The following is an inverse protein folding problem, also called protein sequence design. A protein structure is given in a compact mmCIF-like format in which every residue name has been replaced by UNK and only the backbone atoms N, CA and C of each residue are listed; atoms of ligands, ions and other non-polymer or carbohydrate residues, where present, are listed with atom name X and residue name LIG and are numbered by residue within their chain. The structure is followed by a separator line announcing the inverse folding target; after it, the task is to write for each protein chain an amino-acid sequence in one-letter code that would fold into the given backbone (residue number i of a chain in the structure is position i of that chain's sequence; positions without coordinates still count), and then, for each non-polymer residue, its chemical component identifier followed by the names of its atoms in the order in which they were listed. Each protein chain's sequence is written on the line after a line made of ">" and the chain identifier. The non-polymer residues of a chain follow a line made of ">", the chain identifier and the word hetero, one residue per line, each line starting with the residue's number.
data_IF_703037792850
#
_entry.id   IF_703037792850
#
_cell.length_a   1.000
_cell.length_b   1.000
_cell.length_c   1.000
_cell.angle_alpha   90.00
_cell.angle_beta   90.00
_cell.angle_gamma   90.00
#
_symmetry.space_group_name_H-M   'P 1'
#
loop_
_entity.id
_entity.type
_entity.pdbx_description
1 polymer ?
#
# COMPACT_ATOMS: atom_id res chain seq x y z
N UNK A 1 -14.83 -2.20 25.24
CA UNK A 1 -13.93 -0.98 25.70
C UNK A 1 -14.24 -0.18 24.03
N UNK A 2 -15.35 0.91 23.89
CA UNK A 2 -15.46 1.80 23.21
C UNK A 2 -14.42 2.92 23.15
N UNK A 3 -13.57 2.40 21.89
CA UNK A 3 -11.99 3.54 21.64
C UNK A 3 -12.67 4.94 20.99
N UNK A 4 -11.93 5.74 20.17
CA UNK A 4 -12.93 6.71 19.40
C UNK A 4 -14.09 6.12 18.88
N UNK A 5 -14.21 5.18 17.89
CA UNK A 5 -15.99 4.77 17.91
C UNK A 5 -17.06 5.05 19.43
N UNK A 6 -16.70 5.36 20.85
CA UNK A 6 -17.43 5.72 21.02
C UNK A 6 -17.77 7.59 21.09
N UNK A 7 -16.99 7.93 20.82
CA UNK A 7 -17.53 9.59 20.36
C UNK A 7 -17.96 9.74 18.98
N UNK A 8 -18.25 8.38 18.07
CA UNK A 8 -18.97 8.97 17.06
C UNK A 8 -20.02 8.12 17.19
N UNK A 9 -20.98 8.78 18.14
CA UNK A 9 -22.39 7.77 18.22
C UNK A 9 -23.16 8.24 17.42
N UNK A 10 -24.33 7.30 17.10
CA UNK A 10 -25.26 7.22 15.76
C UNK A 10 -25.87 8.09 15.72
N UNK A 11 -25.60 9.64 16.16
CA UNK A 11 -26.50 10.73 16.10
C UNK A 11 -26.01 11.32 14.66
N UNK A 12 -27.50 11.60 14.19
CA UNK A 12 -27.71 12.51 12.78
C UNK A 12 -26.62 13.38 12.92
N UNK A 13 -25.88 14.22 13.41
CA UNK A 13 -24.91 15.41 13.33
C UNK A 13 -23.66 15.10 13.16
N UNK A 14 -23.42 13.81 13.67
CA UNK A 14 -22.13 13.09 13.32
C UNK A 14 -21.80 12.70 11.77
N UNK A 15 -21.62 13.79 10.69
CA UNK A 15 -21.48 13.69 9.65
C UNK A 15 -19.78 14.01 8.88
N UNK A 16 -19.13 12.99 8.51
CA UNK A 16 -18.02 13.18 8.02
C UNK A 16 -17.94 13.96 6.48
N UNK A 17 -17.18 14.83 6.11
CA UNK A 17 -17.09 15.28 4.71
C UNK A 17 -15.70 15.05 4.64
N UNK A 18 -15.59 14.25 3.19
CA UNK A 18 -14.54 14.12 2.38
C UNK A 18 -14.20 15.02 1.25
N UNK A 19 -13.06 15.63 1.38
CA UNK A 19 -12.88 16.50 -0.07
C UNK A 19 -11.79 16.74 -0.27
N UNK A 20 -11.45 16.10 -1.61
CA UNK A 20 -10.21 16.63 -2.89
C UNK A 20 -10.39 17.31 -3.82
N UNK A 21 -9.59 18.91 -3.44
CA UNK A 21 -9.85 19.77 -4.18
C UNK A 21 -8.35 20.00 -5.28
N UNK A 22 -8.23 19.97 -6.51
CA UNK A 22 -7.14 19.74 -6.99
C UNK A 22 -7.43 21.82 -8.16
N UNK A 23 -6.07 21.97 -8.03
CA UNK A 23 -6.25 23.79 -8.30
C UNK A 23 -5.10 23.35 -9.57
N UNK A 24 -5.66 23.53 -10.52
CA UNK A 24 -4.84 23.02 -11.85
C UNK A 24 -4.55 24.31 -12.51
N UNK A 25 -5.01 26.11 -12.12
CA UNK A 25 -5.21 26.89 -12.41
C UNK A 25 -5.10 28.06 -11.80
N UNK A 26 -4.46 28.92 -11.37
CA UNK A 26 -5.16 30.15 -11.04
C UNK A 26 -6.47 30.64 -10.72
N UNK A 27 -6.92 30.73 -9.52
CA UNK A 27 -7.93 30.99 -9.07
C UNK A 27 -9.27 29.91 -9.97
N UNK A 28 -8.90 28.99 -10.48
CA UNK A 28 -9.99 27.95 -10.64
C UNK A 28 -9.29 26.83 -10.15
N UNK A 29 -10.34 25.89 -9.02
CA UNK A 29 -10.32 24.99 -8.17
C UNK A 29 -11.12 23.87 -8.98
N UNK A 30 -11.35 22.44 -8.83
CA UNK A 30 -11.99 21.50 -9.28
C UNK A 30 -12.23 20.79 -8.27
N UNK A 31 -13.35 20.32 -7.15
CA UNK A 31 -13.31 19.19 -6.81
C UNK A 31 -13.03 17.56 -7.50
N UNK A 32 -12.13 17.30 -6.88
CA UNK A 32 -11.93 16.25 -7.68
C UNK A 32 -12.59 14.77 -6.91
N UNK A 33 -12.78 14.67 -5.81
CA UNK A 33 -13.58 13.94 -4.86
C UNK A 33 -14.41 14.25 -3.75
N UNK A 34 -15.83 13.96 -3.83
CA UNK A 34 -16.35 14.69 -2.99
C UNK A 34 -17.04 12.95 -2.27
N UNK A 35 -17.59 13.09 -0.59
CA UNK A 35 -18.43 12.03 -0.19
C UNK A 35 -18.62 12.73 1.19
N UNK A 36 -19.60 12.41 1.52
CA UNK A 36 -20.90 12.54 3.10
C UNK A 36 -20.86 11.36 3.33
N UNK A 37 -20.60 10.89 4.77
CA UNK A 37 -20.55 9.32 5.28
C UNK A 37 -20.76 9.84 6.82
N UNK A 38 -21.82 8.61 7.36
CA UNK A 38 -21.83 8.54 8.48
C UNK A 38 -20.48 8.60 9.50
N UNK A 39 -19.76 9.19 10.19
CA UNK A 39 -19.17 8.83 11.29
C UNK A 39 -18.87 7.44 11.31
N UNK A 40 -19.74 6.77 11.52
CA UNK A 40 -19.91 4.91 11.64
C UNK A 40 -19.48 4.28 10.31
N UNK A 41 -19.86 5.03 9.85
CA UNK A 41 -19.75 4.45 8.51
C UNK A 41 -18.10 4.78 7.95
N UNK A 42 -17.68 5.80 8.05
CA UNK A 42 -16.31 6.24 7.72
C UNK A 42 -15.13 5.65 8.30
N UNK A 43 -15.62 5.37 9.74
CA UNK A 43 -14.51 4.57 10.59
C UNK A 43 -14.60 2.93 10.05
N UNK A 44 -15.85 2.42 9.71
CA UNK A 44 -15.83 1.32 9.48
C UNK A 44 -15.34 1.10 8.01
N UNK A 45 -15.16 1.76 7.04
CA UNK A 45 -14.01 1.41 5.67
C UNK A 45 -12.86 1.69 6.13
N UNK A 46 -12.31 2.79 6.78
CA UNK A 46 -11.23 2.52 7.15
C UNK A 46 -10.21 1.49 7.87
N UNK A 47 -11.14 1.09 8.68
CA UNK A 47 -10.90 -0.01 9.55
C UNK A 47 -10.81 -1.01 8.33
N UNK A 48 -11.61 -1.64 7.32
CA UNK A 48 -11.38 -2.93 6.47
C UNK A 48 -10.78 -2.01 5.37
N UNK A 49 -10.78 -0.97 4.95
CA UNK A 49 -8.91 -0.52 3.90
C UNK A 49 -7.93 -1.29 5.18
N UNK A 50 -7.95 -1.21 6.57
CA UNK A 50 -6.61 -1.20 7.26
C UNK A 50 -6.47 -2.97 7.32
N UNK A 51 -7.38 -3.58 7.49
CA UNK A 51 -7.50 -4.86 7.79
C UNK A 51 -6.92 -5.78 6.70
N UNK A 52 -8.01 -5.29 5.05
CA UNK A 52 -7.31 -5.83 4.11
C UNK A 52 -5.96 -5.25 3.67
N UNK A 53 -5.53 -4.68 3.61
CA UNK A 53 -3.87 -3.96 3.92
C UNK A 53 -3.00 -4.24 4.36
N UNK A 54 -2.90 -5.10 5.46
CA UNK A 54 -2.70 -4.90 6.53
C UNK A 54 -0.73 -6.18 6.30
N UNK A 55 0.12 -5.31 6.39
CA UNK A 55 1.64 -6.36 6.29
C UNK A 55 2.70 -5.60 7.38
N UNK A 56 3.37 -6.59 7.12
CA UNK A 56 4.94 -5.81 7.90
C UNK A 56 5.07 -4.87 7.07
N UNK A 57 5.38 -3.55 7.56
CA UNK A 57 5.68 -2.30 6.86
C UNK A 57 7.49 -1.90 7.13
N UNK A 58 8.15 -1.83 6.90
CA UNK A 58 9.65 -1.33 7.01
C UNK A 58 10.08 -0.26 6.49
N UNK A 59 10.09 1.11 7.11
CA UNK A 59 10.50 1.91 7.39
C UNK A 59 11.69 2.27 8.09
N UNK A 60 13.01 2.21 7.56
CA UNK A 60 14.46 2.41 7.80
C UNK A 60 14.80 1.49 8.63
N UNK A 61 15.69 1.62 9.51
CA UNK A 61 16.37 0.24 10.00
C UNK A 61 15.62 0.16 11.32
N UNK A 62 15.42 0.81 11.90
CA UNK A 62 14.73 0.98 13.58
C UNK A 62 12.70 0.94 13.48
N UNK A 63 12.38 1.47 12.28
CA UNK A 63 11.04 1.69 12.43
C UNK A 63 10.22 -0.19 11.52
N UNK A 64 9.72 -0.36 11.89
CA UNK A 64 9.31 -1.71 11.62
C UNK A 64 7.62 -1.86 12.19
N UNK A 65 6.63 -1.65 11.63
CA UNK A 65 5.29 -2.23 11.86
C UNK A 65 3.79 -2.45 11.46
N UNK A 66 3.25 -3.52 11.83
CA UNK A 66 2.38 -4.07 10.95
C UNK A 66 1.14 -2.96 10.80
N UNK A 67 0.96 -2.88 9.40
CA UNK A 67 -0.27 -1.68 9.48
C UNK A 67 -0.51 -1.57 8.03
N UNK A 68 -1.83 -1.05 7.26
CA UNK A 68 -1.65 -0.92 6.12
C UNK A 68 -0.58 0.90 5.50
N UNK A 69 -0.70 0.85 4.26
CA UNK A 69 0.63 1.76 3.64
C UNK A 69 -0.24 2.70 3.49
N UNK A 70 0.35 4.01 3.80
CA UNK A 70 -0.16 5.14 3.18
C UNK A 70 -0.31 5.50 1.88
N UNK A 71 -1.29 6.10 1.78
CA UNK A 71 -1.47 6.56 0.10
C UNK A 71 -0.41 6.98 -0.65
N UNK A 72 0.42 8.36 0.29
CA UNK A 72 1.63 8.91 -0.10
C UNK A 72 2.75 7.44 -0.32
N UNK A 73 2.84 7.02 0.49
CA UNK A 73 3.81 5.57 0.67
C UNK A 73 3.60 5.28 -0.86
N UNK A 74 2.17 5.02 -1.39
CA UNK A 74 2.32 3.47 -2.19
C UNK A 74 2.16 4.91 -3.42
N UNK A 75 2.11 5.97 -3.50
CA UNK A 75 2.45 6.08 -4.56
C UNK A 75 4.09 6.29 -4.81
N UNK A 76 5.01 6.80 -3.77
CA UNK A 76 6.33 6.37 -3.82
C UNK A 76 6.75 5.55 -4.19
N UNK A 77 5.86 4.79 -3.61
CA UNK A 77 6.64 2.99 -4.19
C UNK A 77 6.27 2.76 -5.71
N UNK A 78 5.23 2.76 -6.22
CA UNK A 78 5.10 2.83 -7.36
C UNK A 78 6.04 3.66 -8.59
N UNK A 79 6.47 4.98 -7.91
CA UNK A 79 6.81 5.74 -9.02
C UNK A 79 8.16 6.34 -8.78
N UNK A 80 8.78 6.32 -7.78
CA UNK A 80 9.93 6.38 -6.63
C UNK A 80 10.06 7.93 -7.03
N UNK A 81 11.66 8.38 -7.14
CA UNK A 81 12.59 9.65 -7.10
C UNK A 81 11.29 10.11 -8.04
N UNK A 82 10.78 10.35 -9.20
CA UNK A 82 9.59 10.66 -9.97
C UNK A 82 8.81 11.60 -9.42
N UNK A 83 8.26 10.83 -8.46
CA UNK A 83 7.29 11.90 -7.44
C UNK A 83 7.87 13.21 -7.11
N UNK A 84 8.87 13.01 -6.68
CA UNK A 84 9.86 14.17 -6.03
C UNK A 84 10.09 15.30 -6.70
N UNK A 85 9.73 15.15 -8.05
CA UNK A 85 9.96 16.09 -9.33
C UNK A 85 8.32 16.92 -9.67
N UNK A 86 7.55 16.16 -9.42
CA UNK A 86 5.98 16.36 -9.79
C UNK A 86 4.88 15.99 -8.79
N UNK A 87 4.62 17.21 -7.34
CA UNK A 87 3.45 17.14 -6.90
C UNK A 87 2.04 16.64 -7.87
N UNK A 88 1.82 17.62 -8.42
CA UNK A 88 0.48 16.99 -9.27
C UNK A 88 0.35 15.71 -9.70
N UNK A 89 1.37 14.21 -9.82
CA UNK A 89 1.63 13.55 -9.98
C UNK A 89 0.98 12.63 -8.41
N UNK A 90 1.68 13.18 -7.48
CA UNK A 90 1.23 12.29 -6.21
C UNK A 90 -0.44 12.75 -5.95
N UNK A 91 -0.58 14.28 -6.35
CA UNK A 91 -1.86 14.55 -5.95
C UNK A 91 -3.23 13.46 -6.89
N UNK A 92 -2.72 13.18 -8.41
CA UNK A 92 -3.78 12.40 -8.84
C UNK A 92 -3.59 10.85 -8.83
N UNK A 93 -2.41 10.45 -8.09
CA UNK A 93 -2.24 8.94 -7.09
C UNK A 93 -3.26 8.63 -5.88
N UNK A 94 -3.07 9.93 -5.31
CA UNK A 94 -4.13 9.78 -4.09
C UNK A 94 -5.46 9.84 -4.59
N UNK A 95 -5.81 10.84 -5.22
CA UNK A 95 -6.91 10.99 -5.79
C UNK A 95 -7.79 9.90 -6.42
N UNK A 96 -6.73 9.28 -6.85
CA UNK A 96 -7.46 7.66 -7.71
C UNK A 96 -7.30 7.05 -6.21
N UNK A 97 -6.50 7.08 -5.21
CA UNK A 97 -6.96 5.93 -3.91
C UNK A 97 -7.67 6.14 -3.11
N UNK A 98 -8.60 7.45 -2.74
CA UNK A 98 -9.23 7.59 -2.03
C UNK A 98 -10.68 7.07 -2.52
N UNK A 99 -11.29 7.22 -3.64
CA UNK A 99 -12.43 6.95 -3.63
C UNK A 99 -12.13 4.94 -3.54
N UNK A 100 -11.01 4.48 -3.39
CA UNK A 100 -10.45 2.48 -2.85
C UNK A 100 -10.55 2.36 -1.85
N UNK A 101 -10.32 3.33 -0.60
CA UNK A 101 -10.15 3.65 0.39
C UNK A 101 -11.87 3.55 0.78
N UNK A 102 -12.65 4.69 0.51
CA UNK A 102 -13.76 5.06 0.95
C UNK A 102 -14.79 4.19 0.52
N UNK A 103 -14.66 3.65 -1.05
CA UNK A 103 -15.56 3.00 -1.27
C UNK A 103 -15.13 0.93 -1.78
N UNK A 104 -14.18 0.57 -0.86
CA UNK A 104 -13.43 -0.48 -1.60
C UNK A 104 -14.48 -1.99 -2.09
N UNK A 105 -15.78 -1.49 -1.70
CA UNK A 105 -16.88 -2.48 -1.87
C UNK A 105 -17.07 -2.37 -3.42
N UNK A 106 -17.15 -1.43 -4.10
CA UNK A 106 -16.93 -0.94 -5.38
C UNK A 106 -15.91 -0.26 -6.31
N UNK A 107 -15.12 0.06 -5.64
CA UNK A 107 -13.94 0.85 -6.37
C UNK A 107 -12.69 -0.24 -6.30
N UNK A 108 -12.59 -0.92 -6.91
CA UNK A 108 -11.14 -1.82 -6.44
C UNK A 108 -9.72 -0.80 -7.11
N UNK A 109 -8.36 -1.05 -6.07
CA UNK A 109 -7.31 -0.63 -6.58
C UNK A 109 -7.17 -0.59 -7.57
N UNK A 110 -6.35 0.27 -8.56
CA UNK A 110 -6.26 0.28 -9.88
C UNK A 110 -4.36 -0.89 -9.85
N UNK A 111 -5.45 -1.80 -11.17
CA UNK A 111 -4.39 -2.67 -11.52
C UNK A 111 -2.42 -2.59 -11.73
N UNK A 112 -2.97 -1.23 -12.52
CA UNK A 112 -1.71 -0.75 -13.02
C UNK A 112 -0.66 0.27 -12.33
N UNK A 113 -1.49 0.35 -10.45
CA UNK A 113 -0.64 1.14 -9.70
C UNK A 113 0.32 -0.40 -9.00
N UNK A 114 -0.41 -1.49 -8.71
CA UNK A 114 -0.16 -2.75 -7.88
C UNK A 114 1.17 -3.14 -9.02
N UNK A 115 0.46 -3.25 -10.37
CA UNK A 115 1.70 -3.82 -10.91
C UNK A 115 2.98 -3.14 -11.08
N UNK A 116 3.03 -1.91 -10.49
CA UNK A 116 4.61 -0.79 -10.91
C UNK A 116 4.88 -1.03 -9.41
N UNK A 117 4.08 -1.04 -8.67
CA UNK A 117 4.67 -1.51 -6.77
C UNK A 117 6.14 -2.75 -7.21
N UNK A 118 4.31 -3.82 -8.09
CA UNK A 118 5.47 -5.17 -7.77
C UNK A 118 6.26 -5.20 -8.30
N UNK A 119 6.60 -4.94 -9.70
CA UNK A 119 7.64 -4.59 -11.07
C UNK A 119 8.63 -3.55 -9.97
N UNK A 120 8.55 -2.57 -9.85
CA UNK A 120 9.58 -1.70 -8.88
C UNK A 120 9.91 -2.81 -7.49
N UNK A 121 9.84 -3.28 -6.77
CA UNK A 121 10.16 -4.33 -6.18
C UNK A 121 11.17 -5.61 -6.64
N UNK A 122 10.31 -6.10 -7.50
CA UNK A 122 11.21 -6.77 -8.44
C UNK A 122 12.57 -6.38 -9.10
N UNK A 123 12.46 -4.75 -9.17
CA UNK A 123 13.44 -4.42 -10.15
C UNK A 123 14.72 -3.53 -9.44
N UNK A 124 15.07 -4.15 -8.00
CA UNK A 124 15.47 -3.69 -7.13
C UNK A 124 16.87 -3.12 -7.09
N UNK A 125 17.66 -3.45 -8.16
CA UNK A 125 19.39 -3.27 -8.71
C UNK A 125 19.69 -1.68 -8.14
N UNK A 126 18.80 -0.92 -8.01
CA UNK A 126 19.30 0.29 -8.19
C UNK A 126 19.04 1.04 -6.66
N UNK A 127 18.34 0.27 -5.69
CA UNK A 127 17.63 1.29 -4.58
C UNK A 127 18.04 0.44 -3.36
N UNK A 128 18.50 1.34 -2.46
CA UNK A 128 18.95 1.28 -0.89
C UNK A 128 18.29 -0.24 -0.44
N UNK A 129 18.84 -0.74 0.05
CA UNK A 129 18.42 -2.02 1.17
C UNK A 129 17.23 -2.00 1.74
N UNK A 130 16.91 -0.62 2.58
CA UNK A 130 16.01 0.04 3.45
C UNK A 130 14.41 0.14 2.40
N UNK A 131 15.13 0.77 1.16
CA UNK A 131 13.78 1.39 0.53
C UNK A 131 13.22 0.24 0.01
N UNK A 132 14.28 -0.85 -0.62
CA UNK A 132 13.61 -2.05 -1.72
C UNK A 132 12.65 -2.56 -0.32
N UNK A 133 13.28 -2.76 0.95
CA UNK A 133 11.85 -3.32 2.30
C UNK A 133 11.00 -2.71 2.24
N UNK A 134 10.85 -1.64 2.01
CA UNK A 134 9.76 -0.48 2.36
C UNK A 134 9.07 -0.85 1.07
N UNK A 135 9.60 -0.61 -0.37
CA UNK A 135 8.65 -1.42 -1.21
C UNK A 135 7.84 -2.71 -1.12
N UNK A 136 8.53 -3.64 -0.91
CA UNK A 136 8.35 -4.96 -0.89
C UNK A 136 7.17 -5.16 -0.16
N UNK A 137 7.06 -4.35 1.63
CA UNK A 137 6.23 -4.36 2.02
C UNK A 137 4.83 -3.87 2.03
N UNK A 138 5.19 -2.62 0.92
CA UNK A 138 3.69 -1.96 0.49
C UNK A 138 2.92 -3.01 -0.90
N UNK A 139 4.14 -3.03 -1.57
CA UNK A 139 3.71 -4.34 -2.73
C UNK A 139 2.73 -5.11 -2.27
N UNK A 140 3.67 -5.90 -0.91
CA UNK A 140 2.59 -7.09 -0.75
C UNK A 140 1.52 -6.87 0.32
N UNK A 141 1.45 -5.20 0.49
CA UNK A 141 -0.21 -5.03 1.54
C UNK A 141 -1.27 -4.79 -0.18
N UNK A 142 -0.57 -4.33 -1.21
CA UNK A 142 -1.74 -4.26 -2.31
C UNK A 142 -2.03 -5.53 -2.95
N UNK A 143 -0.81 -6.15 -2.86
CA UNK A 143 -1.23 -7.35 -3.25
C UNK A 143 -2.28 -8.42 -2.59
N UNK A 144 -2.20 -8.60 -1.61
CA UNK A 144 -2.89 -8.85 -0.50
C UNK A 144 -4.57 -8.45 -0.29
N UNK A 145 -4.46 -7.47 -0.62
CA UNK A 145 -5.90 -6.52 -0.43
C UNK A 145 -6.55 -6.57 -1.81
N UNK A 146 -5.74 -6.82 -3.30
CA UNK A 146 -6.52 -7.29 -5.06
C UNK A 146 -7.09 -8.42 -4.71
N UNK A 147 -6.57 -9.68 -3.42
CA UNK A 147 -6.59 -11.15 -3.36
C UNK A 147 -7.16 -11.73 -2.62
N UNK A 148 -7.76 -10.51 -1.77
CA UNK A 148 -8.91 -10.86 -0.57
C UNK A 148 -9.40 -12.17 -0.56
N UNK A 149 -10.11 -12.48 -2.16
CA UNK A 149 -10.86 -13.22 -1.77
C UNK A 149 -10.25 -14.70 -1.70
N UNK A 150 -8.48 -15.32 -1.57
CA UNK A 150 -7.83 -16.48 -1.89
C UNK A 150 -7.00 -16.36 -0.36
N UNK A 151 -7.26 -15.07 0.91
CA UNK A 151 -7.05 -15.04 2.23
C UNK A 151 -5.39 -15.55 2.25
N UNK A 152 -4.76 -15.38 1.21
CA UNK A 152 -3.31 -15.93 1.09
C UNK A 152 -2.82 -15.12 3.21
N UNK A 153 -2.35 -16.11 3.81
CA UNK A 153 -1.08 -15.84 4.94
C UNK A 153 -0.26 -15.63 4.44
N UNK A 154 -0.05 -15.18 3.19
CA UNK A 154 1.61 -14.91 2.36
C UNK A 154 2.68 -15.55 3.18
N UNK A 155 2.69 -16.92 4.01
CA UNK A 155 3.10 -17.86 4.51
C UNK A 155 3.72 -18.65 4.07
N UNK A 156 4.88 -19.41 4.00
CA UNK A 156 5.22 -20.23 3.62
C UNK A 156 4.31 -21.66 3.69
N UNK A 157 3.67 -22.22 2.57
CA UNK A 157 2.40 -22.94 2.38
C UNK A 157 3.40 -24.32 1.66
N UNK A 158 4.30 -25.27 2.53
CA UNK A 158 4.48 -26.77 1.92
C UNK A 158 3.73 -27.47 0.84
N UNK A 159 2.18 -27.57 1.00
CA UNK A 159 1.59 -27.95 0.26
C UNK A 159 1.51 -27.65 -1.15
N UNK A 160 1.63 -26.31 -1.25
CA UNK A 160 1.36 -25.87 -3.08
C UNK A 160 2.18 -26.45 -3.70
N UNK A 161 1.45 -26.82 -4.71
CA UNK A 161 2.50 -27.32 -5.91
C UNK A 161 2.46 -26.65 -7.29
N UNK A 162 1.51 -24.73 -7.12
CA UNK A 162 1.43 -24.42 -7.95
C UNK A 162 2.49 -24.22 -8.66
N UNK A 163 2.93 -23.82 -10.24
CA UNK A 163 4.32 -23.52 -10.57
C UNK A 163 4.54 -22.25 -10.57
N UNK A 164 3.67 -21.51 -10.45
CA UNK A 164 4.23 -19.92 -9.70
C UNK A 164 4.65 -20.01 -8.27
N UNK A 165 4.13 -20.34 -7.46
CA UNK A 165 4.73 -20.94 -5.89
C UNK A 165 6.25 -21.26 -6.11
N UNK A 166 6.36 -22.39 -6.63
CA UNK A 166 7.60 -23.20 -6.63
C UNK A 166 8.74 -21.79 -6.94
N UNK A 167 8.07 -21.15 -8.10
CA UNK A 167 9.30 -20.97 -8.80
C UNK A 167 9.61 -19.91 -7.92
N UNK A 168 8.76 -19.10 -7.50
CA UNK A 168 8.66 -17.79 -6.34
C UNK A 168 9.73 -18.36 -5.28
N UNK A 169 9.04 -19.74 -4.89
CA UNK A 169 10.26 -20.25 -3.70
C UNK A 169 11.46 -20.48 -3.69
N UNK A 170 11.67 -21.26 -5.20
CA UNK A 170 13.26 -21.13 -5.77
C UNK A 170 13.84 -19.91 -5.98
N UNK A 171 13.26 -18.84 -6.24
CA UNK A 171 13.96 -17.35 -6.28
C UNK A 171 13.96 -16.96 -5.14
N UNK A 172 13.36 -16.98 -3.73
CA UNK A 172 13.58 -16.39 -2.68
C UNK A 172 14.49 -17.57 -2.22
N UNK A 173 14.78 -18.64 -2.28
CA UNK A 173 16.25 -19.69 -2.00
C UNK A 173 17.48 -18.71 -2.51
N UNK A 174 17.23 -18.35 -4.26
CA UNK A 174 18.63 -17.84 -4.50
C UNK A 174 18.96 -16.88 -3.87
N UNK A 175 17.99 -15.95 -3.97
CA UNK A 175 18.26 -14.24 -2.83
C UNK A 175 18.73 -14.72 -1.64
N UNK A 176 18.62 -15.64 -0.92
CA UNK A 176 18.81 -15.88 0.62
C UNK A 176 20.59 -16.54 0.38
N UNK A 177 20.67 -17.35 -0.43
CA UNK A 177 22.13 -17.80 -1.28
C UNK A 177 23.19 -16.92 -1.59
N UNK A 178 22.82 -16.10 -2.70
CA UNK A 178 23.58 -14.52 -3.06
C UNK A 178 23.51 -13.38 -1.92
N UNK A 179 22.76 -13.57 -1.48
CA UNK A 179 22.51 -12.40 0.37
C UNK A 179 24.22 -12.56 0.88
N UNK A 180 24.03 -14.59 1.25
CA UNK A 180 24.85 -14.93 2.27
C UNK A 180 26.45 -14.99 1.85
N UNK A 181 26.12 -15.40 0.12
CA UNK A 181 28.08 -15.06 -0.38
C UNK A 181 28.27 -14.09 0.09
N UNK A 182 27.73 -13.18 -0.28
CA UNK A 182 28.30 -11.66 -0.62
C UNK A 182 28.74 -10.88 1.10
N UNK A 183 27.59 -11.39 2.03
CA UNK A 183 27.90 -11.36 3.36
C UNK A 183 29.48 -11.96 3.35
N UNK A 184 29.63 -13.22 3.46
CA UNK A 184 30.69 -14.23 3.12
C UNK A 184 32.16 -13.37 2.30
N UNK A 185 32.32 -12.88 1.35
CA UNK A 185 32.90 -12.04 1.17
C UNK A 185 33.10 -10.84 1.50
N UNK A 186 32.55 -10.29 1.99
CA UNK A 186 32.63 -9.36 3.27
C UNK A 186 32.48 -7.52 1.62
N UNK A 187 31.67 -8.10 0.53
CA UNK A 187 30.96 -7.19 -0.51
C UNK A 187 29.92 -6.40 0.25
N UNK A 188 30.04 -4.92 0.65
CA UNK A 188 28.75 -4.30 1.01
C UNK A 188 27.77 -4.29 0.39
N UNK A 189 27.06 -4.30 -0.08
CA UNK A 189 25.35 -3.84 -0.44
C UNK A 189 24.71 -2.78 0.34
#
# INVERSE_FOLDING_TARGET
>A
MSGYAGRFTDDEANRVIIMAIDSATPGRMAIRYYRELKGSEFLEKIRDWHQSCVWNQYFGINKQFVGAPAPRDIAQAAYGKKLDTKDKLLGATVGRLLPCIMDADTVPIPRDLVECCVRRACQGVSVKFWERSKILGIACALFRHQHKEKKYTMDYETKRNTRDYLYGSLLAIGEHIEERALHLAKEKT
#
